data_IF_343440049448
#
_entry.id   IF_343440049448
#
_cell.length_a   1.000
_cell.length_b   1.000
_cell.length_c   1.000
_cell.angle_alpha   90.00
_cell.angle_beta   90.00
_cell.angle_gamma   90.00
#
_symmetry.space_group_name_H-M   'P 1'
#
loop_
_entity.id
_entity.type
_entity.pdbx_description
1 polymer ?
#
# COMPACT_ATOMS: atom_id res chain seq x y z
N UNK A 1 6.36 -9.01 -4.09
CA UNK A 1 5.30 -9.86 -3.66
C UNK A 1 4.26 -9.55 -2.30
N UNK A 2 2.93 -9.31 -3.36
CA UNK A 2 1.60 -8.83 -2.41
C UNK A 2 1.43 -9.47 -0.86
N UNK A 3 1.89 -11.04 -0.70
CA UNK A 3 2.13 -11.71 0.46
C UNK A 3 2.74 -11.31 1.54
N UNK A 4 4.08 -10.86 1.62
CA UNK A 4 4.71 -10.34 2.28
C UNK A 4 4.29 -8.75 2.81
N UNK A 5 3.86 -7.99 1.93
CA UNK A 5 3.53 -6.84 1.90
C UNK A 5 1.97 -7.05 2.99
N UNK A 6 1.30 -7.45 3.02
CA UNK A 6 -0.37 -8.12 3.79
C UNK A 6 0.16 -8.24 5.13
N UNK A 7 1.57 -8.80 5.27
CA UNK A 7 1.87 -8.39 7.02
C UNK A 7 1.55 -8.24 7.58
N UNK A 8 2.29 -6.58 7.37
CA UNK A 8 2.82 -4.96 7.56
C UNK A 8 1.52 -4.08 7.13
N UNK A 9 0.38 -4.37 6.72
CA UNK A 9 -0.49 -3.69 6.06
C UNK A 9 -1.57 -4.18 7.43
N UNK A 10 -2.42 -2.72 8.10
CA UNK A 10 -3.88 -3.28 8.12
C UNK A 10 -4.99 -3.78 6.98
N UNK A 11 -6.01 -4.26 7.77
CA UNK A 11 -7.25 -4.16 6.38
C UNK A 11 -7.79 -2.87 5.66
N UNK A 12 -7.55 -2.40 6.20
CA UNK A 12 -8.21 -0.83 5.82
C UNK A 12 -6.75 -0.24 4.68
N UNK A 13 -5.90 -0.86 5.02
CA UNK A 13 -4.84 -0.46 4.13
C UNK A 13 -3.76 0.18 4.54
N UNK A 14 -3.78 0.38 5.52
CA UNK A 14 -2.72 1.34 6.61
C UNK A 14 -1.56 0.53 7.06
N UNK A 15 -0.03 0.74 6.76
CA UNK A 15 0.88 0.50 7.38
C UNK A 15 0.94 0.49 8.89
N UNK A 16 1.00 -0.55 9.25
CA UNK A 16 1.28 -0.86 10.84
C UNK A 16 2.33 0.01 11.35
N UNK A 17 2.00 0.49 12.42
CA UNK A 17 3.74 1.35 12.76
C UNK A 17 4.94 0.98 13.09
N UNK A 18 5.54 1.66 13.00
CA UNK A 18 7.52 1.00 12.89
C UNK A 18 7.45 0.35 14.48
N UNK A 19 6.84 0.51 15.44
CA UNK A 19 7.10 0.64 17.11
C UNK A 19 6.31 -0.99 17.46
N UNK A 20 5.15 -1.40 16.52
CA UNK A 20 4.74 -2.43 16.57
C UNK A 20 5.21 -3.67 15.63
N UNK A 21 5.95 -3.05 14.42
CA UNK A 21 5.98 -4.15 13.41
C UNK A 21 7.10 -4.43 14.23
N UNK A 22 8.41 -3.88 14.91
CA UNK A 22 9.76 -3.98 15.19
C UNK A 22 11.10 -3.68 14.12
N UNK A 23 10.21 -3.47 13.01
CA UNK A 23 11.16 -3.39 11.99
C UNK A 23 11.80 -1.90 11.76
N UNK A 24 13.29 -2.74 11.46
CA UNK A 24 14.09 -1.29 11.73
C UNK A 24 14.04 -0.10 10.64
N UNK A 25 14.28 0.90 10.71
CA UNK A 25 14.14 2.35 9.67
C UNK A 25 14.01 2.51 8.38
N UNK A 26 15.31 1.62 7.97
CA UNK A 26 14.86 1.34 6.81
C UNK A 26 14.30 0.23 6.08
N UNK A 27 13.84 -0.96 6.95
CA UNK A 27 13.32 -1.97 5.89
C UNK A 27 11.59 -1.17 6.11
N UNK A 28 11.61 -0.41 7.49
CA UNK A 28 10.19 0.33 7.18
C UNK A 28 9.63 0.89 6.40
N UNK A 29 10.72 2.17 6.12
CA UNK A 29 10.97 2.96 4.72
C UNK A 29 10.28 1.88 3.71
N UNK A 30 11.11 0.89 3.57
CA UNK A 30 11.11 -0.10 1.87
C UNK A 30 9.79 -0.48 1.93
N UNK A 31 9.34 -0.75 3.04
CA UNK A 31 7.71 -1.67 3.06
C UNK A 31 6.86 -0.59 3.00
N UNK A 32 6.76 0.74 3.50
CA UNK A 32 5.73 1.93 3.25
C UNK A 32 6.21 2.29 1.58
N UNK A 33 7.16 2.57 1.01
CA UNK A 33 7.48 2.54 -0.70
C UNK A 33 6.65 1.45 -0.96
N UNK A 34 6.84 0.60 -1.05
CA UNK A 34 5.80 -0.67 -1.33
C UNK A 34 4.73 -0.44 -1.33
N UNK A 35 4.00 -0.33 -0.40
CA UNK A 35 2.99 -0.47 -0.01
C UNK A 35 2.19 0.49 -1.14
N UNK A 36 2.90 2.01 -0.91
CA UNK A 36 2.39 2.99 -1.25
C UNK A 36 2.29 2.58 -2.95
N UNK A 37 3.20 1.83 -3.52
CA UNK A 37 3.33 1.29 -5.09
C UNK A 37 2.55 0.41 -5.02
N UNK A 38 2.30 -0.54 -4.47
CA UNK A 38 0.97 -1.62 -4.44
C UNK A 38 -0.55 -1.13 -4.83
N UNK A 39 -0.56 0.21 -3.65
CA UNK A 39 -1.85 0.92 -3.53
C UNK A 39 -2.24 1.67 -4.81
N UNK A 40 -0.91 2.15 -5.90
CA UNK A 40 -1.52 3.26 -6.80
C UNK A 40 -1.35 1.52 -8.04
N UNK A 41 -0.83 1.03 -8.01
CA UNK A 41 -1.07 -0.21 -8.81
C UNK A 41 -2.44 -0.82 -8.72
N UNK A 42 -3.10 -0.63 -7.93
CA UNK A 42 -4.42 -0.69 -7.47
C UNK A 42 -4.48 -2.56 -6.45
N UNK A 43 -3.64 -3.13 -6.29
CA UNK A 43 -2.91 -4.53 -5.61
C UNK A 43 -3.12 -4.76 -3.73
N UNK A 44 -3.08 -3.06 -3.15
CA UNK A 44 -3.92 -3.16 -2.32
C UNK A 44 -4.60 -2.05 -1.37
N UNK A 45 -5.76 -2.38 -0.85
CA UNK A 45 -6.45 -1.34 -0.04
C UNK A 45 -6.01 0.17 0.09
N UNK A 46 -6.53 0.91 -0.30
CA UNK A 46 -6.00 2.62 -0.03
C UNK A 46 -7.07 3.28 1.31
N UNK A 47 -6.59 3.93 2.05
CA UNK A 47 -7.42 3.97 3.19
C UNK A 47 -8.57 5.10 2.62
N UNK A 48 -9.33 5.12 2.98
CA UNK A 48 -10.72 6.29 2.60
C UNK A 48 -10.01 7.60 3.08
N UNK A 49 -10.46 8.20 1.78
CA UNK A 49 -9.84 9.84 1.70
C UNK A 49 -8.60 9.88 1.41
N UNK A 50 -7.71 9.20 1.08
CA UNK A 50 -6.85 9.49 0.65
C UNK A 50 -6.93 10.21 -1.05
N UNK A 51 -6.32 11.15 -1.14
CA UNK A 51 -6.36 12.30 -2.55
C UNK A 51 -5.88 11.32 -3.48
N UNK A 52 -6.84 11.29 -4.56
CA UNK A 52 -6.15 10.99 -5.67
C UNK A 52 -5.57 12.31 -6.62
N UNK A 53 -4.71 11.57 -7.39
CA UNK A 53 -3.58 12.87 -7.36
C UNK A 53 -3.88 13.18 -8.88
N UNK A 54 -4.89 12.82 -9.47
CA UNK A 54 -5.42 12.78 -11.15
C UNK A 54 -6.84 12.30 -11.42
N UNK A 55 -7.50 12.60 -12.13
CA UNK A 55 -8.72 11.57 -12.59
C UNK A 55 -7.78 10.40 -13.57
N UNK A 56 -7.04 10.38 -14.12
CA UNK A 56 -5.85 9.33 -14.76
C UNK A 56 -5.93 8.20 -13.79
N UNK A 57 -5.67 8.50 -12.64
CA UNK A 57 -5.75 7.00 -11.53
C UNK A 57 -7.14 6.45 -11.31
N UNK A 58 -8.01 6.91 -12.14
CA UNK A 58 -9.46 6.31 -12.11
C UNK A 58 -9.46 5.16 -13.28
N UNK A 59 -7.99 5.63 -14.55
CA UNK A 59 -8.24 5.10 -15.83
C UNK A 59 -7.36 3.99 -15.70
N UNK A 60 -6.37 3.67 -14.57
CA UNK A 60 -5.40 2.52 -14.36
C UNK A 60 -5.88 1.88 -14.23
N UNK A 61 -6.13 0.20 -15.26
CA UNK A 61 -7.02 -0.96 -15.23
C UNK A 61 -5.67 -1.95 -14.83
N UNK A 62 -4.67 -1.82 -14.66
CA UNK A 62 -3.64 -2.92 -14.27
C UNK A 62 -3.95 -4.46 -13.84
N UNK A 63 -5.10 -4.12 -13.23
CA UNK A 63 -6.05 -5.37 -12.36
C UNK A 63 -7.38 -5.31 -12.63
N UNK A 64 -8.13 -4.65 -13.34
CA UNK A 64 -9.32 -5.06 -13.94
C UNK A 64 -9.71 -6.30 -13.95
N UNK A 65 -8.93 -7.29 -14.17
CA UNK A 65 -9.40 -8.73 -14.63
C UNK A 65 -8.54 -9.55 -13.00
N UNK A 66 -9.52 -9.88 -12.51
CA UNK A 66 -9.56 -11.24 -11.52
C UNK A 66 -10.50 -11.17 -11.01
#
# INVERSE_FOLDING_TARGET
DTLILSQFVSSDGTVIPQHITGLCKKQHFRVTRAVSLAQRAGLIPKKSGTPVFGEWEKWNTYFKKF
#
